data_IF_803857677127
#
_entry.id   IF_803857677127
#
_cell.length_a   1.000
_cell.length_b   1.000
_cell.length_c   1.000
_cell.angle_alpha   90.00
_cell.angle_beta   90.00
_cell.angle_gamma   90.00
#
_symmetry.space_group_name_H-M   'P 1'
#
loop_
_entity.id
_entity.type
_entity.pdbx_description
1 polymer ?
#
# COMPACT_ATOMS: atom_id res chain seq x y z
N UNK A 1 -1.78 -12.43 5.35
CA UNK A 1 -0.97 -12.32 6.07
C UNK A 1 -1.06 -11.19 7.53
N UNK A 2 0.03 -11.97 8.52
CA UNK A 2 -0.25 -11.85 9.90
C UNK A 2 0.63 -10.61 10.47
N UNK A 3 0.42 -9.78 10.93
CA UNK A 3 1.09 -8.96 11.94
C UNK A 3 2.65 -9.12 11.53
N UNK A 4 3.41 -9.94 12.33
CA UNK A 4 4.64 -10.06 12.14
C UNK A 4 5.36 -10.36 11.00
N UNK A 5 4.76 -11.08 10.07
CA UNK A 5 5.05 -10.65 8.41
C UNK A 5 4.78 -9.67 7.98
N UNK A 6 3.74 -8.93 7.98
CA UNK A 6 4.17 -7.11 7.43
C UNK A 6 5.31 -6.38 8.33
N UNK A 7 5.15 -6.56 9.50
CA UNK A 7 6.42 -5.88 9.96
C UNK A 7 7.78 -6.39 9.30
N UNK A 8 8.08 -7.52 9.06
CA UNK A 8 9.17 -8.07 8.52
C UNK A 8 9.28 -7.73 6.94
N UNK A 9 7.64 -7.16 6.33
CA UNK A 9 8.21 -6.28 4.72
C UNK A 9 8.73 -4.99 4.89
N UNK A 10 8.02 -3.87 6.05
CA UNK A 10 7.79 -3.10 6.55
C UNK A 10 9.45 -2.51 6.82
N UNK A 11 10.01 -3.48 7.18
CA UNK A 11 11.51 -3.61 7.72
C UNK A 11 12.30 -3.20 6.88
N UNK A 12 12.26 -4.45 5.58
CA UNK A 12 12.71 -5.02 4.27
C UNK A 12 12.58 -3.24 3.72
N UNK A 13 11.56 -2.83 3.51
CA UNK A 13 11.36 -1.59 2.63
C UNK A 13 11.56 -0.37 3.42
N UNK A 14 11.86 0.06 4.38
CA UNK A 14 12.54 0.96 5.10
C UNK A 14 13.91 0.68 4.94
N UNK A 15 14.49 -0.28 4.57
CA UNK A 15 15.97 -0.68 4.37
C UNK A 15 16.31 -0.25 2.99
N UNK A 16 15.45 -0.75 2.13
CA UNK A 16 15.60 -0.15 0.61
C UNK A 16 15.33 1.00 0.41
N UNK A 17 14.14 2.03 0.94
CA UNK A 17 14.42 3.62 0.74
C UNK A 17 15.38 4.28 1.50
N UNK A 18 16.29 3.57 2.64
CA UNK A 18 17.68 4.11 3.25
C UNK A 18 18.83 3.50 2.49
N UNK A 19 18.86 2.78 1.89
CA UNK A 19 19.94 2.60 0.45
C UNK A 19 19.71 2.94 -0.43
N UNK A 20 20.56 4.59 -0.37
CA UNK A 20 20.58 5.41 -1.41
C UNK A 20 21.18 5.09 -2.75
N UNK A 21 20.96 3.46 -3.23
CA UNK A 21 20.75 2.73 -4.47
C UNK A 21 20.00 3.57 -5.62
N UNK A 22 19.03 3.89 -5.18
CA UNK A 22 17.27 4.23 -5.72
C UNK A 22 17.25 5.75 -6.33
N UNK A 23 16.59 5.90 -7.62
CA UNK A 23 17.01 7.10 -7.99
C UNK A 23 16.00 7.48 -8.85
N UNK A 24 15.11 8.81 -9.07
CA UNK A 24 13.92 9.54 -9.75
C UNK A 24 13.32 8.51 -9.31
N UNK A 25 11.85 7.86 -10.15
CA UNK A 25 11.19 7.09 -9.93
C UNK A 25 11.02 6.36 -9.32
N UNK A 26 11.84 5.33 -9.19
CA UNK A 26 12.87 3.79 -8.56
C UNK A 26 12.59 4.15 -6.69
N UNK A 27 12.71 5.42 -6.68
CA UNK A 27 12.94 6.12 -5.42
C UNK A 27 11.56 6.13 -4.60
N UNK A 28 10.71 6.57 -5.75
CA UNK A 28 9.06 6.84 -5.60
C UNK A 28 8.73 6.10 -5.16
N UNK A 29 8.39 4.82 -6.00
CA UNK A 29 8.26 3.60 -5.97
C UNK A 29 8.52 3.02 -4.49
N UNK A 30 9.94 3.16 -4.11
CA UNK A 30 10.12 1.88 -2.82
C UNK A 30 9.80 2.95 -1.61
N UNK A 31 9.69 4.18 -1.86
CA UNK A 31 9.36 4.97 -0.51
C UNK A 31 7.32 5.05 -0.73
N UNK A 32 6.50 4.88 -1.62
CA UNK A 32 4.85 4.74 -1.51
C UNK A 32 5.41 3.14 -1.13
N UNK A 33 5.43 1.76 -1.42
CA UNK A 33 5.26 0.71 -0.86
C UNK A 33 5.78 0.82 0.82
N UNK A 34 7.15 1.69 1.18
CA UNK A 34 7.45 1.81 2.74
C UNK A 34 6.62 2.26 3.23
N UNK A 35 5.51 3.38 2.63
CA UNK A 35 4.28 3.56 3.89
C UNK A 35 3.40 3.18 3.40
N UNK A 36 2.75 1.83 2.38
CA UNK A 36 1.70 0.90 2.70
C UNK A 36 1.72 0.09 3.14
N UNK A 37 3.52 -0.45 3.26
CA UNK A 37 3.37 -1.33 4.60
C UNK A 37 3.38 -0.98 5.79
N UNK A 38 3.60 0.41 5.88
CA UNK A 38 2.81 1.04 7.56
C UNK A 38 1.66 0.70 7.94
N UNK A 39 1.07 1.13 6.76
CA UNK A 39 -0.43 1.47 7.45
C UNK A 39 -0.85 -0.44 7.20
N UNK A 40 -0.58 -1.00 6.50
CA UNK A 40 -0.81 -2.80 6.70
C UNK A 40 -0.63 -2.94 7.97
N UNK A 41 0.70 -2.56 8.64
CA UNK A 41 0.88 -2.61 9.52
C UNK A 41 -0.10 -1.94 10.85
N UNK A 42 0.41 -1.09 10.97
CA UNK A 42 -0.47 -0.65 11.52
C UNK A 42 -2.51 -0.80 12.12
N UNK A 43 -2.94 -1.15 10.45
CA UNK A 43 -4.42 -1.80 10.45
C UNK A 43 -4.34 -2.85 11.17
N UNK A 44 -2.93 -4.10 11.16
CA UNK A 44 -2.89 -5.45 11.54
C UNK A 44 -2.45 -5.33 13.02
N UNK A 45 -2.45 -4.21 13.78
CA UNK A 45 -2.15 -3.91 15.21
C UNK A 45 -3.39 -3.52 15.95
N UNK A 46 -4.15 -3.03 15.11
CA UNK A 46 -5.62 -2.73 16.20
C UNK A 46 -6.62 -4.48 15.89
N UNK A 47 -6.04 -4.93 14.78
CA UNK A 47 -6.63 -6.26 14.34
C UNK A 47 -6.00 -7.77 14.59
N UNK A 48 -6.72 -8.34 15.78
CA UNK A 48 -6.41 -9.94 15.54
C UNK A 48 -6.62 -10.60 14.23
N UNK A 49 -6.12 -10.63 13.26
CA UNK A 49 -6.53 -11.44 12.38
C UNK A 49 -5.31 -11.30 11.14
N UNK A 50 -5.95 -11.94 9.80
CA UNK A 50 -4.92 -12.16 8.21
C UNK A 50 -5.32 -10.59 8.07
N UNK A 51 -3.99 -10.01 7.43
CA UNK A 51 -4.72 -9.29 6.60
C UNK A 51 -5.40 -9.26 5.36
N UNK A 52 -6.41 -9.22 4.78
CA UNK A 52 -6.78 -8.89 3.67
C UNK A 52 -7.42 -8.18 2.83
N UNK A 53 -6.21 -7.38 1.41
CA UNK A 53 -6.88 -6.43 1.10
C UNK A 53 -8.22 -6.07 0.55
N UNK A 54 -9.61 -7.12 0.28
CA UNK A 54 -10.51 -7.50 -0.58
C UNK A 54 -11.47 -6.60 0.51
N UNK A 55 -10.84 -6.96 2.36
CA UNK A 55 -12.04 -6.37 3.23
C UNK A 55 -11.24 -5.00 3.78
N UNK A 56 -9.78 -4.45 3.14
CA UNK A 56 -9.57 -3.21 3.58
C UNK A 56 -9.72 -2.26 2.70
N UNK A 57 -10.36 -1.30 4.23
CA UNK A 57 -11.30 0.35 3.44
C UNK A 57 -10.44 0.78 2.56
N UNK A 58 -9.37 1.09 3.03
CA UNK A 58 -8.53 1.88 2.22
C UNK A 58 -8.64 1.57 0.85
N UNK A 59 -8.28 0.36 0.54
CA UNK A 59 -7.67 -0.56 -0.43
C UNK A 59 -9.00 -0.40 -1.40
N UNK A 60 -10.52 -0.34 -0.66
CA UNK A 60 -11.69 -0.69 -1.64
C UNK A 60 -12.33 0.93 -1.64
N UNK A 61 -11.68 1.68 -1.22
CA UNK A 61 -11.75 3.67 -1.52
C UNK A 61 -11.10 3.88 -2.63
N UNK A 62 -9.70 3.39 -2.87
CA UNK A 62 -8.62 3.38 -3.70
C UNK A 62 -9.51 2.65 -5.34
N UNK A 63 -10.04 1.32 -5.23
CA UNK A 63 -10.14 0.91 -5.50
C UNK A 63 -11.95 1.72 -6.84
N UNK A 64 -12.39 2.01 -5.65
CA UNK A 64 -13.57 2.63 -6.25
C UNK A 64 -13.50 4.19 -6.64
N UNK A 65 -12.42 4.52 -6.19
CA UNK A 65 -11.84 5.97 -6.59
C UNK A 65 -11.39 5.64 -8.39
N UNK A 66 -10.39 4.42 -8.67
CA UNK A 66 -10.38 4.11 -9.72
C UNK A 66 -11.76 4.34 -11.00
N UNK A 67 -12.63 3.00 -10.18
CA UNK A 67 -13.57 2.71 -11.19
C UNK A 67 -14.55 3.99 -11.73
N UNK A 68 -14.34 4.93 -10.82
CA UNK A 68 -15.13 6.47 -11.01
C UNK A 68 -14.36 7.49 -11.93
N UNK A 69 -13.17 7.30 -12.00
CA UNK A 69 -11.92 7.70 -13.02
C UNK A 69 -12.58 7.23 -14.66
N UNK A 70 -12.61 5.81 -14.33
CA UNK A 70 -12.85 4.92 -15.51
C UNK A 70 -13.79 5.19 -16.30
N UNK A 71 -15.37 5.28 -15.55
CA UNK A 71 -16.61 5.37 -16.09
C UNK A 71 -16.88 6.93 -16.38
N UNK A 72 -16.20 8.07 -15.93
CA UNK A 72 -15.75 9.38 -16.22
C UNK A 72 -15.73 9.61 -17.80
N UNK A 73 -13.92 8.91 -17.51
CA UNK A 73 -13.17 8.73 -18.87
C UNK A 73 -14.12 8.19 -19.98
N UNK A 74 -14.89 7.26 -20.05
CA UNK A 74 -15.69 6.60 -20.67
C UNK A 74 -16.65 7.16 -21.36
N UNK A 75 -17.16 8.04 -20.82
CA UNK A 75 -18.55 8.95 -21.21
C UNK A 75 -18.21 9.81 -22.68
N UNK A 76 -18.22 10.20 -23.70
CA UNK A 76 -17.96 11.08 -24.70
C UNK A 76 -19.34 12.18 -24.61
N UNK A 77 -18.69 13.38 -24.41
CA UNK A 77 -20.04 14.45 -24.70
C UNK A 77 -20.78 14.01 -25.73
#
# INVERSE_FOLDING_TARGET
MRHHEAKGALEAARETVRGDTLTGRDALIARAEAEEWERITEALADHAGTYDPEHDPFVQGELTARAHRTETAARPR
#
